data_IF_684642643932
#
_entry.id   IF_684642643932
#
_cell.length_a   1.000
_cell.length_b   1.000
_cell.length_c   1.000
_cell.angle_alpha   90.00
_cell.angle_beta   90.00
_cell.angle_gamma   90.00
#
_symmetry.space_group_name_H-M   'P 1'
#
loop_
_entity.id
_entity.type
_entity.pdbx_description
1 polymer ?
#
# COMPACT_ATOMS: atom_id res chain seq x y z
N UNK A 1 -28.32 27.54 20.89
CA UNK A 1 -28.25 28.69 20.54
C UNK A 1 -27.50 30.30 21.47
N UNK A 2 -25.82 29.95 21.75
CA UNK A 2 -25.59 31.37 22.01
C UNK A 2 -24.44 31.45 21.18
N UNK A 3 -24.07 32.16 20.34
CA UNK A 3 -23.12 32.38 19.62
C UNK A 3 -21.88 33.68 20.16
N UNK A 4 -20.75 33.23 20.31
CA UNK A 4 -19.66 34.03 20.27
C UNK A 4 -18.37 34.38 19.69
N UNK A 5 -18.88 34.74 18.72
CA UNK A 5 -17.47 34.88 17.50
C UNK A 5 -16.54 35.84 18.22
N UNK A 6 -15.06 35.34 18.58
CA UNK A 6 -14.15 36.38 18.71
C UNK A 6 -13.07 36.99 17.33
N UNK A 7 -13.91 37.65 16.96
CA UNK A 7 -12.92 38.69 16.26
C UNK A 7 -11.25 38.71 16.02
N UNK A 8 -10.79 37.80 14.69
CA UNK A 8 -9.36 38.77 14.47
C UNK A 8 -8.08 39.26 15.11
N UNK A 9 -6.80 38.88 15.44
CA UNK A 9 -5.39 39.94 14.97
C UNK A 9 -4.67 39.23 14.70
N UNK A 10 -4.71 39.76 13.39
CA UNK A 10 -3.29 39.52 12.35
C UNK A 10 -2.35 40.67 13.19
N UNK A 11 -1.22 40.06 12.59
CA UNK A 11 0.26 40.04 13.62
C UNK A 11 1.77 39.94 12.45
N UNK A 12 1.09 41.05 11.26
CA UNK A 12 2.64 41.30 10.14
C UNK A 12 3.87 41.83 11.21
N UNK A 13 4.91 41.00 11.21
CA UNK A 13 5.81 41.91 11.14
C UNK A 13 7.06 41.25 10.99
N UNK A 14 7.45 41.68 9.76
CA UNK A 14 8.69 41.62 9.51
C UNK A 14 9.64 42.81 9.89
N UNK A 15 10.62 42.42 9.96
CA UNK A 15 11.96 43.45 10.00
C UNK A 15 13.55 42.80 9.94
N UNK A 16 14.13 42.76 9.02
CA UNK A 16 15.87 41.96 8.75
C UNK A 16 17.12 42.61 9.93
N UNK A 17 17.99 42.47 9.87
CA UNK A 17 19.16 43.23 9.02
C UNK A 17 20.24 41.75 10.00
N UNK A 18 21.04 40.98 9.51
CA UNK A 18 22.45 42.01 8.49
C UNK A 18 23.21 41.36 9.88
N UNK A 19 24.58 40.62 9.23
CA UNK A 19 25.49 40.41 10.10
C UNK A 19 26.96 39.51 9.39
N UNK A 20 27.82 40.18 9.23
CA UNK A 20 28.73 40.01 7.89
C UNK A 20 30.23 38.85 8.54
N UNK A 21 30.54 38.52 7.93
CA UNK A 21 31.98 38.40 7.80
C UNK A 21 32.62 37.01 6.89
N UNK A 22 33.05 36.75 5.64
CA UNK A 22 34.61 37.74 5.18
C UNK A 22 35.88 36.49 5.63
N UNK A 23 36.32 35.71 4.67
CA UNK A 23 37.17 35.95 3.07
C UNK A 23 37.93 34.70 2.85
N UNK A 24 37.74 34.20 1.42
CA UNK A 24 39.02 34.65 0.81
C UNK A 24 39.38 34.52 -0.86
N UNK A 25 39.50 35.29 -1.30
CA UNK A 25 39.76 35.34 -2.85
C UNK A 25 40.85 34.43 -3.25
N UNK A 26 40.92 33.95 -3.86
CA UNK A 26 41.78 34.11 -5.42
C UNK A 26 41.30 33.79 -6.58
N UNK A 27 41.83 35.20 -7.32
CA UNK A 27 41.74 35.22 -8.92
C UNK A 27 41.77 34.36 -9.42
N UNK A 28 41.53 33.89 -10.79
CA UNK A 28 41.15 35.15 -12.07
C UNK A 28 41.42 35.40 -12.97
N UNK A 29 41.18 34.53 -14.54
CA UNK A 29 41.52 35.53 -15.33
C UNK A 29 42.04 35.16 -16.65
N UNK A 30 41.52 35.21 -17.92
CA UNK A 30 40.13 35.77 -18.64
C UNK A 30 40.55 35.31 -20.02
N UNK A 31 39.40 35.83 -20.95
CA UNK A 31 39.17 35.91 -22.36
C UNK A 31 38.65 34.63 -23.19
N UNK A 32 37.63 35.07 -23.50
CA UNK A 32 36.77 35.49 -24.72
C UNK A 32 36.30 35.15 -25.87
N UNK A 33 35.15 35.03 -26.23
CA UNK A 33 33.82 35.14 -27.25
C UNK A 33 34.85 34.90 -28.34
N UNK A 34 33.49 33.59 -29.44
CA UNK A 34 33.30 34.40 -30.76
C UNK A 34 33.54 32.56 -31.48
N UNK A 35 32.03 32.20 -31.73
CA UNK A 35 31.71 31.36 -33.20
C UNK A 35 32.41 32.06 -34.06
N UNK A 36 33.06 31.50 -35.24
CA UNK A 36 31.80 31.00 -36.45
C UNK A 36 31.87 29.44 -36.97
N UNK A 37 30.89 29.58 -37.58
CA UNK A 37 30.98 28.00 -38.86
C UNK A 37 32.54 28.28 -40.04
N UNK A 38 32.60 27.06 -40.53
CA UNK A 38 32.41 26.77 -42.19
C UNK A 38 33.16 25.69 -42.14
N UNK A 39 31.84 24.46 -43.24
CA UNK A 39 32.35 23.69 -44.23
C UNK A 39 33.85 23.23 -44.85
N UNK A 40 34.03 21.91 -44.90
CA UNK A 40 34.41 21.44 -46.42
C UNK A 40 34.17 19.69 -46.22
N UNK A 41 34.14 18.93 -46.43
CA UNK A 41 33.45 18.18 -47.92
C UNK A 41 34.40 17.07 -47.58
N UNK A 42 33.66 15.87 -47.77
CA UNK A 42 33.43 15.03 -48.81
C UNK A 42 34.58 13.56 -48.91
N UNK A 43 34.48 12.10 -48.89
CA UNK A 43 33.51 11.61 -49.91
C UNK A 43 33.47 10.60 -49.98
N UNK A 44 32.04 9.96 -49.86
CA UNK A 44 31.51 9.09 -50.53
C UNK A 44 32.29 7.60 -50.49
N UNK A 45 31.83 6.47 -50.65
CA UNK A 45 31.56 5.49 -51.23
C UNK A 45 30.08 4.65 -51.46
N UNK A 46 29.67 4.41 -51.81
CA UNK A 46 28.40 3.91 -52.76
C UNK A 46 27.94 2.44 -52.86
N UNK A 47 27.11 1.68 -52.28
CA UNK A 47 26.22 1.21 -53.32
C UNK A 47 24.50 0.17 -52.97
N UNK A 48 24.18 -0.30 -53.84
CA UNK A 48 22.12 0.11 -53.39
C UNK A 48 21.49 -1.69 -53.63
N UNK A 49 20.51 -1.68 -53.56
CA UNK A 49 19.00 -2.42 -53.97
C UNK A 49 18.50 -2.42 -52.73
N UNK A 50 17.05 -2.16 -53.66
CA UNK A 50 16.26 -2.38 -54.34
C UNK A 50 14.78 -3.55 -53.28
N UNK A 51 13.70 -3.11 -53.16
CA UNK A 51 12.53 -3.59 -53.68
C UNK A 51 12.04 -5.13 -52.69
N UNK A 52 11.28 -4.95 -52.01
CA UNK A 52 9.81 -5.94 -52.00
C UNK A 52 9.43 -7.02 -50.72
N UNK A 53 8.14 -6.91 -50.39
CA UNK A 53 7.54 -8.37 -50.42
C UNK A 53 7.03 -8.74 -48.89
N UNK A 54 6.55 -8.05 -48.34
CA UNK A 54 5.45 -9.31 -47.85
C UNK A 54 5.43 -10.35 -46.27
N UNK A 55 5.03 -10.10 -45.32
CA UNK A 55 4.28 -11.32 -44.24
C UNK A 55 5.35 -11.92 -43.35
N UNK A 56 5.17 -11.12 -42.66
CA UNK A 56 5.48 -12.02 -41.23
C UNK A 56 4.04 -11.99 -40.16
N UNK A 57 3.57 -12.98 -40.57
CA UNK A 57 2.45 -13.87 -39.55
C UNK A 57 2.67 -13.15 -37.71
N UNK A 58 1.64 -12.24 -38.28
CA UNK A 58 1.19 -12.12 -36.52
C UNK A 58 0.96 -13.20 -35.65
N UNK A 59 1.37 -13.81 -35.44
CA UNK A 59 1.31 -14.51 -34.39
C UNK A 59 0.53 -14.64 -33.26
N UNK A 60 -0.12 -13.42 -33.02
CA UNK A 60 -0.90 -12.76 -31.84
C UNK A 60 -1.28 -14.19 -31.20
N UNK A 61 -0.32 -14.44 -30.27
CA UNK A 61 -1.06 -15.57 -29.34
C UNK A 61 -1.45 -14.72 -28.18
N UNK A 62 -2.94 -15.10 -28.14
CA UNK A 62 -3.69 -14.00 -27.15
C UNK A 62 -3.52 -15.02 -26.17
N UNK A 63 -2.43 -14.73 -25.14
CA UNK A 63 -2.30 -15.20 -23.65
C UNK A 63 -3.74 -14.98 -23.03
N UNK A 64 -4.67 -15.73 -23.02
CA UNK A 64 -6.02 -15.65 -22.55
C UNK A 64 -5.14 -15.78 -21.14
N UNK A 65 -5.72 -14.89 -20.26
CA UNK A 65 -5.36 -15.05 -18.79
C UNK A 65 -5.89 -16.37 -17.72
N UNK A 66 -5.00 -17.00 -17.45
CA UNK A 66 -5.98 -18.47 -16.81
C UNK A 66 -7.14 -18.30 -15.78
N UNK A 67 -8.56 -18.77 -15.89
CA UNK A 67 -9.41 -18.64 -15.31
C UNK A 67 -9.64 -19.33 -13.98
N UNK A 68 -10.43 -18.34 -13.45
CA UNK A 68 -10.04 -18.29 -11.56
C UNK A 68 -10.31 -20.11 -11.39
N UNK A 69 -10.10 -20.96 -10.50
CA UNK A 69 -10.42 -22.39 -9.70
C UNK A 69 -11.78 -21.97 -9.73
N UNK A 70 -13.00 -22.84 -9.23
CA UNK A 70 -13.71 -23.09 -8.15
C UNK A 70 -13.48 -22.72 -6.62
N UNK A 71 -12.60 -22.97 -6.30
CA UNK A 71 -12.48 -22.59 -5.07
C UNK A 71 -11.37 -20.95 -4.82
N UNK A 72 -10.95 -20.56 -5.64
CA UNK A 72 -10.76 -19.33 -5.81
C UNK A 72 -12.18 -18.27 -6.02
N UNK A 73 -12.85 -18.92 -6.95
CA UNK A 73 -14.16 -18.14 -7.18
C UNK A 73 -14.70 -17.73 -5.57
N UNK A 74 -14.82 -19.10 -4.97
CA UNK A 74 -15.55 -19.22 -3.72
C UNK A 74 -14.77 -18.09 -3.01
N UNK A 75 -13.38 -18.05 -2.81
CA UNK A 75 -12.65 -17.26 -1.57
C UNK A 75 -12.80 -15.92 -1.82
N UNK A 76 -12.75 -15.74 -3.25
CA UNK A 76 -13.03 -14.48 -3.97
C UNK A 76 -14.38 -13.75 -3.51
N UNK A 77 -15.37 -14.55 -3.02
CA UNK A 77 -16.76 -14.28 -3.10
C UNK A 77 -16.35 -13.80 -1.37
N UNK A 78 -16.32 -15.16 -0.98
CA UNK A 78 -16.11 -14.41 0.62
C UNK A 78 -15.28 -13.37 1.35
N UNK A 79 -13.93 -13.09 0.66
CA UNK A 79 -13.25 -11.50 0.75
C UNK A 79 -14.31 -10.63 0.20
N UNK A 80 -14.76 -10.41 -0.67
CA UNK A 80 -15.56 -9.55 -0.93
C UNK A 80 -16.48 -9.18 -0.20
N UNK A 81 -17.19 -10.37 0.79
CA UNK A 81 -18.55 -9.93 1.65
C UNK A 81 -17.85 -9.43 3.00
N UNK A 82 -16.29 -9.90 3.22
CA UNK A 82 -15.60 -9.57 4.15
C UNK A 82 -15.21 -7.64 3.97
N UNK A 83 -14.60 -7.63 3.09
CA UNK A 83 -14.12 -6.68 2.42
C UNK A 83 -15.20 -5.11 2.68
N UNK A 84 -16.11 -5.47 2.12
CA UNK A 84 -17.50 -4.93 2.14
C UNK A 84 -17.88 -4.63 3.76
N UNK A 85 -17.84 -5.67 4.78
CA UNK A 85 -18.28 -5.20 6.17
C UNK A 85 -16.98 -4.56 6.58
N UNK A 86 -16.05 -4.39 6.28
CA UNK A 86 -14.79 -3.35 6.97
C UNK A 86 -14.85 -2.01 6.58
N UNK A 87 -15.31 -2.07 5.17
CA UNK A 87 -15.41 -0.39 4.74
C UNK A 87 -16.66 -0.06 5.58
N UNK A 88 -18.11 -0.76 5.58
CA UNK A 88 -18.81 -0.02 6.15
C UNK A 88 -19.28 -0.30 7.70
N UNK A 89 -17.85 -0.86 8.43
CA UNK A 89 -17.90 -0.63 9.64
C UNK A 89 -18.31 -1.54 10.53
N UNK A 90 -19.19 -2.62 9.84
CA UNK A 90 -19.81 -3.69 10.22
C UNK A 90 -19.50 -4.82 11.23
N UNK A 91 -18.89 -4.44 12.45
CA UNK A 91 -19.00 -5.68 13.78
C UNK A 91 -19.51 -6.82 13.36
N UNK A 92 -20.85 -6.51 13.21
CA UNK A 92 -21.80 -7.73 13.42
C UNK A 92 -21.82 -8.65 12.13
N UNK A 93 -21.75 -8.11 11.06
CA UNK A 93 -21.12 -8.93 9.47
C UNK A 93 -19.78 -9.29 9.77
N UNK A 94 -19.00 -9.13 10.29
CA UNK A 94 -17.52 -8.87 10.42
C UNK A 94 -17.25 -10.56 11.22
N UNK A 95 -18.02 -10.34 12.54
CA UNK A 95 -18.11 -11.59 13.22
C UNK A 95 -19.08 -12.68 12.85
N UNK A 96 -20.19 -13.14 12.01
CA UNK A 96 -20.54 -13.38 11.16
C UNK A 96 -19.68 -14.54 10.15
N UNK A 97 -18.28 -14.14 9.92
CA UNK A 97 -17.34 -14.57 9.11
C UNK A 97 -15.91 -14.81 10.33
N UNK A 98 -15.46 -14.70 11.13
CA UNK A 98 -14.85 -14.97 12.12
C UNK A 98 -15.12 -16.56 12.64
N UNK A 99 -13.40 -17.29 12.78
CA UNK A 99 -13.59 -18.70 12.38
C UNK A 99 -13.67 -18.47 14.36
N UNK A 100 -14.45 -19.64 14.64
CA UNK A 100 -14.63 -20.11 16.26
C UNK A 100 -13.37 -20.40 16.80
N UNK A 101 -12.63 -20.95 15.71
CA UNK A 101 -11.24 -21.72 16.81
C UNK A 101 -10.53 -21.08 17.38
N UNK A 102 -10.28 -20.21 15.62
CA UNK A 102 -8.83 -19.05 15.88
C UNK A 102 -9.04 -17.82 16.45
N UNK A 103 -10.42 -17.73 16.36
CA UNK A 103 -10.50 -16.10 16.10
C UNK A 103 -10.17 -15.16 15.23
N UNK A 104 -10.22 -13.60 15.35
CA UNK A 104 -9.97 -12.82 13.99
C UNK A 104 -8.94 -11.97 14.39
N UNK A 105 -7.49 -12.47 14.32
CA UNK A 105 -6.31 -11.36 14.49
C UNK A 105 -6.00 -10.21 13.90
N UNK A 106 -5.89 -9.65 13.98
CA UNK A 106 -5.12 -8.31 13.26
C UNK A 106 -3.95 -7.92 13.76
N UNK A 107 -3.33 -7.92 12.30
CA UNK A 107 -1.90 -7.53 12.62
C UNK A 107 -1.50 -6.04 11.70
N UNK A 108 -0.71 -5.03 12.55
CA UNK A 108 0.01 -4.17 11.63
C UNK A 108 0.60 -4.25 10.61
N UNK A 109 1.16 -5.30 10.58
CA UNK A 109 2.15 -5.72 9.69
C UNK A 109 2.29 -7.23 8.64
N UNK A 110 2.54 -7.03 7.72
CA UNK A 110 2.46 -8.66 6.92
C UNK A 110 3.13 -10.13 7.91
N UNK A 111 4.29 -9.87 8.44
CA UNK A 111 4.82 -10.39 9.43
C UNK A 111 3.81 -10.64 10.87
N UNK A 112 3.11 -11.58 10.84
CA UNK A 112 2.38 -11.23 12.22
C UNK A 112 2.88 -11.92 13.31
N UNK A 113 2.90 -11.54 14.76
CA UNK A 113 3.35 -12.24 15.77
C UNK A 113 2.46 -12.93 16.83
N UNK A 114 3.30 -13.28 17.46
CA UNK A 114 2.35 -13.69 18.82
C UNK A 114 1.71 -12.96 19.71
N UNK A 115 2.28 -12.04 19.59
CA UNK A 115 1.51 -10.53 21.03
C UNK A 115 0.33 -9.77 19.87
N UNK A 116 0.09 -10.59 18.29
CA UNK A 116 -1.03 -9.48 17.76
C UNK A 116 -2.30 -9.71 18.61
N UNK A 117 -3.29 -8.89 18.22
CA UNK A 117 -4.62 -8.54 18.92
C UNK A 117 -5.58 -9.87 18.19
N UNK A 118 -5.88 -10.97 18.94
CA UNK A 118 -7.14 -11.60 18.67
C UNK A 118 -8.14 -12.01 19.30
N UNK A 119 -9.42 -11.70 18.26
CA UNK A 119 -10.34 -11.61 19.07
C UNK A 119 -11.48 -12.50 18.79
N UNK A 120 -12.43 -12.89 19.47
CA UNK A 120 -13.32 -13.84 19.42
C UNK A 120 -14.44 -13.36 18.99
N UNK A 121 -15.74 -13.98 18.02
CA UNK A 121 -16.92 -13.03 17.46
C UNK A 121 -17.34 -12.61 18.01
N UNK A 122 -17.74 -12.69 19.30
CA UNK A 122 -18.67 -12.05 20.58
C UNK A 122 -18.08 -10.99 21.30
N UNK A 123 -16.68 -10.85 20.62
CA UNK A 123 -15.68 -10.51 21.86
C UNK A 123 -14.89 -8.81 21.06
N UNK A 124 -15.37 -8.90 19.71
CA UNK A 124 -14.93 -7.44 19.14
C UNK A 124 -15.28 -6.24 20.06
N UNK A 125 -14.32 -5.39 20.22
CA UNK A 125 -14.67 -3.69 21.02
C UNK A 125 -15.36 -3.19 20.15
N UNK A 126 -15.74 -2.05 21.12
CA UNK A 126 -17.29 -1.25 20.33
C UNK A 126 -15.79 -0.52 19.44
N UNK A 127 -16.15 0.37 18.48
CA UNK A 127 -15.88 1.71 17.86
C UNK A 127 -16.40 2.94 19.17
N UNK A 128 -16.83 2.65 19.64
CA UNK A 128 -17.34 3.76 20.93
C UNK A 128 -15.93 3.48 22.35
N UNK A 129 -15.72 2.33 22.02
CA UNK A 129 -14.31 2.33 23.43
C UNK A 129 -13.51 2.81 22.87
N UNK A 130 -12.89 4.18 24.01
CA UNK A 130 -11.74 4.84 23.98
C UNK A 130 -10.97 4.48 24.73
N UNK A 131 -11.17 3.23 25.23
CA UNK A 131 -9.60 2.33 26.29
C UNK A 131 -8.29 2.00 24.66
N UNK A 132 -7.23 2.39 25.50
CA UNK A 132 -6.37 2.00 24.43
C UNK A 132 -5.85 0.88 24.72
N UNK A 133 -5.58 -0.02 23.37
CA UNK A 133 -5.14 -1.08 23.81
C UNK A 133 -3.90 -1.31 22.92
N UNK A 134 -2.41 -2.26 23.53
CA UNK A 134 -1.16 -2.45 22.71
C UNK A 134 -1.51 -3.58 21.85
N UNK A 135 -0.86 -3.15 20.25
CA UNK A 135 -1.44 -3.49 18.87
C UNK A 135 0.10 -3.88 18.45
N UNK A 136 0.97 -4.12 19.31
CA UNK A 136 2.37 -4.41 18.82
C UNK A 136 3.42 -2.82 18.94
N UNK A 137 4.34 -2.69 17.68
CA UNK A 137 5.75 -2.13 17.75
C UNK A 137 5.58 -1.20 16.09
N UNK A 138 5.36 0.16 16.31
CA UNK A 138 5.84 0.24 15.15
C UNK A 138 7.27 -0.02 14.35
N UNK A 139 7.45 -0.32 13.16
CA UNK A 139 8.57 -0.35 12.60
C UNK A 139 9.52 0.51 12.59
N UNK A 140 11.07 0.55 12.46
CA UNK A 140 12.02 1.40 12.83
C UNK A 140 12.11 1.77 14.08
N UNK A 141 11.21 2.39 14.66
CA UNK A 141 10.89 3.08 15.84
C UNK A 141 11.23 1.84 17.40
N UNK A 142 10.44 0.81 16.95
CA UNK A 142 10.07 -0.49 18.05
C UNK A 142 8.70 -0.28 19.19
N UNK A 143 8.96 1.33 19.72
CA UNK A 143 8.08 2.07 19.97
C UNK A 143 6.08 1.67 20.20
N UNK A 144 6.02 1.11 21.51
CA UNK A 144 4.11 0.69 21.67
C UNK A 144 3.56 1.08 20.59
N UNK A 145 2.26 0.22 19.52
CA UNK A 145 1.34 0.77 19.11
C UNK A 145 0.21 0.69 19.81
N UNK A 146 0.26 1.86 20.98
CA UNK A 146 -1.23 2.22 21.38
C UNK A 146 -1.97 3.14 21.34
N UNK A 147 -3.25 2.35 20.48
CA UNK A 147 -4.68 2.75 20.01
C UNK A 147 -5.94 2.02 20.36
N UNK A 148 -7.02 2.79 20.76
CA UNK A 148 -8.43 2.42 20.80
C UNK A 148 -8.48 1.35 19.28
N UNK A 149 -9.24 0.77 19.76
CA UNK A 149 -9.48 0.02 18.43
C UNK A 149 -10.06 1.03 17.47
N UNK A 150 -10.97 1.65 17.45
CA UNK A 150 -11.51 2.51 16.23
C UNK A 150 -9.79 3.13 15.36
N UNK A 151 -9.25 3.72 16.54
CA UNK A 151 -7.93 4.41 15.85
C UNK A 151 -7.10 3.29 15.40
N UNK A 152 -6.89 2.56 15.69
CA UNK A 152 -6.08 1.19 15.19
C UNK A 152 -6.97 0.73 13.80
N UNK A 153 -8.39 0.69 13.79
CA UNK A 153 -9.42 0.65 12.51
C UNK A 153 -8.69 1.19 11.38
N UNK A 154 -9.05 2.24 11.57
CA UNK A 154 -8.77 3.70 11.01
C UNK A 154 -7.52 3.77 10.03
N UNK A 155 -6.47 2.85 10.97
CA UNK A 155 -5.01 3.29 10.61
C UNK A 155 -3.83 1.81 10.03
N UNK A 156 -5.16 1.06 10.06
CA UNK A 156 -4.01 -0.36 10.19
C UNK A 156 -5.16 -1.31 9.46
N UNK A 157 -6.75 -0.73 9.27
CA UNK A 157 -7.60 -2.10 8.79
C UNK A 157 -8.25 -1.25 7.37
N UNK A 158 -8.47 -0.21 7.57
CA UNK A 158 -9.37 0.53 6.18
C UNK A 158 -8.88 1.70 6.77
N UNK A 159 -7.73 2.13 6.48
CA UNK A 159 -6.86 3.69 6.03
C UNK A 159 -7.39 3.79 4.89
N UNK A 160 -7.19 3.86 3.70
CA UNK A 160 -7.97 3.31 2.69
C UNK A 160 -8.91 2.28 1.61
N UNK A 161 -9.76 2.97 0.73
CA UNK A 161 -11.05 2.58 0.34
C UNK A 161 -10.11 0.67 -0.24
N UNK A 162 -9.87 0.10 0.35
CA UNK A 162 -9.13 -1.39 -0.21
C UNK A 162 -10.58 -2.13 -1.08
N UNK A 163 -11.82 -1.68 -0.79
CA UNK A 163 -12.92 -2.28 -1.98
C UNK A 163 -12.93 -1.97 -2.90
N UNK A 164 -12.05 -0.68 -3.47
CA UNK A 164 -11.64 -0.19 -4.77
C UNK A 164 -10.35 -0.30 -4.94
N UNK A 165 -9.60 -1.37 -4.19
CA UNK A 165 -8.38 -0.95 -4.70
C UNK A 165 -8.25 -1.45 -6.15
N UNK A 166 -6.52 -0.95 -6.56
CA UNK A 166 -6.15 -1.10 -7.90
C UNK A 166 -5.82 -2.48 -8.45
N UNK A 167 -5.70 -3.70 -7.06
CA UNK A 167 -5.27 -4.56 -7.47
C UNK A 167 -5.66 -5.75 -6.62
N UNK A 168 -6.00 -6.53 -6.97
CA UNK A 168 -7.00 -7.92 -6.08
C UNK A 168 -6.10 -9.42 -6.59
N UNK A 169 -5.38 -9.48 -5.24
CA UNK A 169 -4.71 -11.02 -6.21
C UNK A 169 -5.33 -12.45 -4.89
N UNK A 170 -5.02 -13.58 -5.29
CA UNK A 170 -5.75 -14.54 -4.58
C UNK A 170 -4.27 -15.52 -4.43
N UNK A 171 -4.21 -15.98 -3.08
CA UNK A 171 -3.38 -16.46 -2.92
C UNK A 171 -1.65 -16.11 -3.24
N UNK A 172 -1.51 -15.13 -3.30
CA UNK A 172 -0.20 -14.79 -4.27
C UNK A 172 -0.38 -13.19 -3.59
N UNK A 173 0.94 -12.22 -3.55
CA UNK A 173 1.41 -10.96 -2.69
C UNK A 173 1.61 -10.14 -4.48
N UNK A 174 0.76 -9.97 -4.59
CA UNK A 174 1.05 -8.40 -5.48
C UNK A 174 2.05 -7.14 -4.59
N UNK A 175 1.64 -6.95 -3.50
CA UNK A 175 2.51 -6.16 -2.69
C UNK A 175 4.25 -6.49 -2.44
N UNK A 176 5.16 -5.74 -2.42
CA UNK A 176 6.56 -6.01 -2.30
C UNK A 176 7.62 -5.16 -1.62
N UNK A 177 7.58 -6.05 -0.15
CA UNK A 177 8.39 -4.65 1.01
C UNK A 177 9.33 -6.12 1.87
N UNK A 178 9.89 -5.08 2.66
CA UNK A 178 11.16 -6.06 3.36
C UNK A 178 10.41 -7.21 4.55
N UNK A 179 8.93 -7.19 4.90
CA UNK A 179 8.36 -7.61 5.78
C UNK A 179 7.80 -9.30 5.05
N UNK A 180 8.12 -10.41 5.27
CA UNK A 180 7.34 -11.37 4.76
C UNK A 180 6.45 -11.50 5.16
N UNK A 181 5.37 -11.94 4.59
CA UNK A 181 3.67 -12.68 5.21
C UNK A 181 4.24 -14.27 5.46
N UNK A 182 3.48 -14.06 6.84
CA UNK A 182 3.51 -15.61 7.20
C UNK A 182 1.75 -16.74 7.68
N UNK A 183 0.85 -15.49 7.14
CA UNK A 183 -0.16 -16.26 7.48
C UNK A 183 -0.49 -17.73 6.90
N UNK A 184 0.43 -18.04 5.72
CA UNK A 184 0.25 -19.79 5.29
C UNK A 184 0.78 -21.00 6.10
N UNK A 185 1.81 -19.80 7.04
CA UNK A 185 2.45 -20.77 8.22
C UNK A 185 1.86 -20.89 9.16
N UNK A 186 0.76 -19.96 9.90
CA UNK A 186 0.61 -19.63 11.27
C UNK A 186 -0.75 -20.53 11.16
N UNK A 187 -1.65 -20.53 9.87
CA UNK A 187 -3.17 -21.35 9.32
C UNK A 187 -2.48 -22.12 8.47
N UNK A 188 -2.04 -23.25 8.61
CA UNK A 188 -1.69 -24.47 7.52
C UNK A 188 -3.09 -24.79 6.91
N UNK A 189 -3.17 -24.53 5.56
CA UNK A 189 -4.10 -24.96 4.44
C UNK A 189 -5.29 -24.11 4.72
N UNK A 190 -4.78 -22.79 5.54
CA UNK A 190 -5.38 -21.60 4.64
C UNK A 190 -5.06 -20.73 3.20
N UNK A 191 -5.91 -20.16 2.98
CA UNK A 191 -5.34 -19.49 2.02
C UNK A 191 -5.85 -17.84 2.02
N UNK A 192 -5.48 -16.28 1.14
CA UNK A 192 -5.53 -15.38 1.25
C UNK A 192 -5.74 -14.75 -0.09
N UNK A 193 -6.54 -13.56 0.23
CA UNK A 193 -6.85 -12.40 -0.60
C UNK A 193 -6.17 -10.90 -0.21
N UNK A 194 -5.45 -10.56 -1.25
CA UNK A 194 -4.72 -9.18 -0.95
C UNK A 194 -5.15 -7.82 -1.44
N UNK A 195 -6.09 -6.76 -1.13
CA UNK A 195 -5.85 -5.67 -1.74
C UNK A 195 -4.90 -4.79 -1.66
N UNK A 196 -4.55 -4.18 -2.99
CA UNK A 196 -3.56 -2.91 -3.23
C UNK A 196 -3.64 -1.87 -3.92
N UNK A 197 -2.64 -1.50 -3.64
CA UNK A 197 -2.90 0.01 -3.99
C UNK A 197 -1.14 0.24 -4.18
N UNK A 198 -0.87 0.50 -4.80
CA UNK A 198 0.78 0.57 -5.83
C UNK A 198 1.62 1.86 -5.17
N UNK A 199 0.55 2.99 -4.70
CA UNK A 199 1.17 3.81 -4.26
C UNK A 199 0.18 4.91 -5.20
N UNK A 200 0.48 6.54 -4.26
CA UNK A 200 -0.53 7.48 -4.51
C UNK A 200 -0.06 8.46 -5.12
N UNK A 201 1.37 9.03 -4.38
CA UNK A 201 1.87 10.29 -5.11
C UNK A 201 3.12 9.63 -5.97
N UNK A 202 3.05 10.03 -7.08
CA UNK A 202 4.02 9.69 -7.57
C UNK A 202 5.69 10.38 -7.79
N UNK A 203 5.68 11.05 -6.61
CA UNK A 203 7.06 11.54 -5.99
C UNK A 203 7.67 10.46 -4.72
N UNK A 204 6.58 9.81 -4.44
CA UNK A 204 7.46 8.86 -3.32
C UNK A 204 7.55 7.55 -4.39
N UNK A 205 7.47 7.90 -5.69
CA UNK A 205 8.01 6.08 -6.06
C UNK A 205 7.90 5.43 -5.66
N UNK A 206 6.63 5.14 -5.22
CA UNK A 206 6.17 3.49 -5.23
C UNK A 206 6.16 3.37 -3.81
N UNK A 207 6.74 3.72 -2.62
CA UNK A 207 7.24 3.66 -1.30
C UNK A 207 5.77 4.13 -0.26
N UNK A 208 4.42 4.66 -0.80
CA UNK A 208 3.43 4.76 -0.18
C UNK A 208 2.36 3.86 -0.66
N UNK A 209 2.74 2.98 -1.29
CA UNK A 209 1.97 1.56 -1.40
C UNK A 209 1.31 1.07 0.16
N UNK A 210 -0.08 0.82 -0.17
CA UNK A 210 -0.62 0.16 1.26
C UNK A 210 -1.49 -1.07 0.15
N UNK A 211 -1.28 -2.09 1.51
CA UNK A 211 -2.47 -3.63 1.05
C UNK A 211 -3.21 -3.92 2.24
N UNK A 212 -4.02 -4.55 1.98
CA UNK A 212 -4.92 -5.38 2.83
C UNK A 212 -4.67 -6.70 2.80
N UNK A 213 -4.48 -7.72 3.31
CA UNK A 213 -4.33 -8.84 3.16
C UNK A 213 -5.17 -9.81 4.25
N UNK A 214 -6.49 -10.25 3.90
CA UNK A 214 -7.17 -11.44 4.13
C UNK A 214 -7.00 -12.31 4.14
N UNK A 215 -6.66 -13.52 5.23
CA UNK A 215 -6.23 -14.72 5.56
C UNK A 215 -7.60 -15.88 5.97
N UNK A 216 -7.93 -16.57 5.42
CA UNK A 216 -9.59 -17.63 5.83
C UNK A 216 -8.67 -18.80 5.70
N UNK A 217 -9.45 -19.86 6.89
CA UNK A 217 -9.16 -20.85 6.72
C UNK A 217 -10.07 -21.72 5.90
N UNK A 218 -10.54 -22.79 5.55
CA UNK A 218 -12.07 -23.66 4.96
C UNK A 218 -12.53 -24.17 6.31
N UNK A 219 -13.54 -24.19 6.01
CA UNK A 219 -14.31 -24.34 6.68
C UNK A 219 -15.90 -25.56 5.86
N UNK A 220 -15.64 -26.65 5.44
CA UNK A 220 -16.45 -27.08 4.73
C UNK A 220 -16.05 -27.15 3.39
N UNK A 221 -17.61 -26.34 3.07
CA UNK A 221 -17.11 -25.90 1.60
C UNK A 221 -16.92 -24.31 1.76
N UNK A 222 -16.99 -23.53 2.95
CA UNK A 222 -16.92 -22.22 3.17
C UNK A 222 -15.80 -22.11 3.55
N UNK A 223 -15.64 -20.70 3.47
CA UNK A 223 -14.17 -19.78 4.22
C UNK A 223 -14.64 -19.47 5.75
N UNK A 224 -13.48 -18.86 6.63
CA UNK A 224 -13.56 -18.33 7.94
C UNK A 224 -12.38 -17.88 7.64
N UNK A 225 -12.90 -16.15 8.07
CA UNK A 225 -11.88 -15.52 8.18
C UNK A 225 -10.85 -15.40 9.88
N UNK A 226 -9.80 -15.30 9.46
CA UNK A 226 -8.94 -16.04 10.73
C UNK A 226 -7.72 -14.53 11.15
N UNK A 227 -7.63 -13.70 9.86
CA UNK A 227 -6.39 -12.67 9.91
C UNK A 227 -6.97 -11.25 9.35
N UNK A 228 -6.71 -10.24 9.61
CA UNK A 228 -6.43 -9.43 8.91
C UNK A 228 -5.14 -7.97 9.49
N UNK A 229 -4.65 -8.53 7.97
CA UNK A 229 -3.11 -8.09 7.86
C UNK A 229 -2.89 -6.40 7.24
N UNK A 230 -2.48 -5.58 7.57
CA UNK A 230 -1.83 -4.60 6.91
C UNK A 230 -0.67 -5.00 6.25
N UNK A 231 -0.36 -4.28 5.27
CA UNK A 231 0.57 -4.08 4.28
C UNK A 231 1.20 -2.50 3.94
N UNK A 232 2.18 -2.02 4.06
CA UNK A 232 3.33 -1.02 3.62
C UNK A 232 4.34 -0.64 3.74
N UNK A 233 5.00 0.13 3.20
CA UNK A 233 6.16 0.30 3.47
C UNK A 233 6.50 0.65 4.60
N UNK A 234 7.73 -0.42 5.10
CA UNK A 234 8.59 -0.20 6.60
C UNK A 234 10.05 -0.05 6.00
N UNK A 235 10.48 0.37 6.91
CA UNK A 235 12.50 1.02 6.92
C UNK A 235 13.30 -0.20 7.64
#
# INVERSE_FOLDING_TARGET
>A
MRRTLSLFTAGLLALLLAGCGAADRSDGNSGTVSAPSANTEATQSSSPADSGGSGSPSASASASAPALSAEEQSLAAAADEVIGALRDRDLARLASWTDSAHGLRFSPYPHMNDTDRVFQADRFPSFKDDGALEWGSYDGSGEPIKLSFRDYFEKFVYDEDFADATAVSIAKLASSGNMTYNGEELYPGSSFVEYYFPGFDKKLEGHDWESLILTFVPNGTDWRLVAVTHGQWTI
#
